data_IF_861636620289
#
_entry.id   IF_861636620289
#
_cell.length_a   1.000
_cell.length_b   1.000
_cell.length_c   1.000
_cell.angle_alpha   90.00
_cell.angle_beta   90.00
_cell.angle_gamma   90.00
#
_symmetry.space_group_name_H-M   'P 1'
#
loop_
_entity.id
_entity.type
_entity.pdbx_description
1 polymer ?
#
# COMPACT_ATOMS: atom_id res chain seq x y z
N UNK A 1 -19.01 35.46 -1.64
CA UNK A 1 -18.87 34.76 -1.57
C UNK A 1 -17.26 34.55 -2.22
N UNK A 2 -15.79 35.39 -1.97
CA UNK A 2 -15.07 35.58 -2.39
C UNK A 2 -14.30 34.02 -2.06
N UNK A 3 -13.92 32.84 -3.39
CA UNK A 3 -13.23 31.68 -3.65
C UNK A 3 -11.71 32.12 -3.02
N UNK A 4 -11.38 31.84 -2.02
CA UNK A 4 -9.87 31.39 -2.02
C UNK A 4 -9.45 30.76 -3.06
N UNK A 5 -7.98 30.39 -3.92
CA UNK A 5 -7.50 29.80 -4.31
C UNK A 5 -6.84 28.85 -3.56
N UNK A 6 -7.45 27.28 -3.59
CA UNK A 6 -6.80 26.73 -2.81
C UNK A 6 -5.21 26.29 -3.82
N UNK A 7 -4.48 26.52 -2.45
CA UNK A 7 -2.76 26.38 -2.85
C UNK A 7 -2.31 24.70 -2.65
N UNK A 8 -1.45 24.27 -3.35
CA UNK A 8 -0.75 23.16 -3.33
C UNK A 8 0.26 22.75 -2.20
N UNK A 9 0.03 21.98 -1.53
CA UNK A 9 1.41 22.15 -0.85
C UNK A 9 2.63 21.09 -1.75
N UNK A 10 3.79 21.51 -1.33
CA UNK A 10 4.83 21.08 -2.17
C UNK A 10 5.56 19.74 -1.56
N UNK A 11 5.46 19.42 -0.26
CA UNK A 11 5.70 18.32 0.71
C UNK A 11 5.08 17.27 0.61
N UNK A 12 3.27 17.08 0.48
CA UNK A 12 2.58 16.05 0.05
C UNK A 12 1.88 16.02 -0.76
N UNK A 13 1.41 17.53 -1.54
CA UNK A 13 0.27 17.30 -2.25
C UNK A 13 -0.81 17.89 -2.28
N UNK A 14 -0.96 18.23 -0.85
CA UNK A 14 -2.43 18.81 -0.23
C UNK A 14 -2.88 19.93 -0.18
N UNK A 15 -4.12 19.65 -0.89
CA UNK A 15 -4.45 21.58 -1.43
C UNK A 15 -4.92 22.03 0.29
N UNK A 16 -4.75 22.52 0.41
CA UNK A 16 -4.46 23.56 1.66
C UNK A 16 -5.25 25.25 1.26
N UNK A 17 -5.90 25.69 2.18
CA UNK A 17 -6.28 26.69 1.99
C UNK A 17 -5.50 27.76 3.14
N UNK A 18 -5.22 29.05 2.19
CA UNK A 18 -3.96 30.11 2.75
C UNK A 18 -4.29 30.61 3.92
N UNK A 19 -3.70 30.95 4.96
CA UNK A 19 -4.40 31.94 6.19
C UNK A 19 -4.50 33.59 5.75
N UNK A 20 -5.98 34.00 6.35
CA UNK A 20 -6.01 35.00 5.90
C UNK A 20 -4.94 36.42 6.71
N UNK A 21 -3.94 36.53 5.84
CA UNK A 21 -2.91 37.78 6.35
C UNK A 21 -1.44 37.09 5.51
N UNK A 22 -1.34 35.90 5.17
CA UNK A 22 0.22 35.77 4.66
C UNK A 22 0.74 35.14 6.01
N UNK A 23 2.59 34.98 5.84
CA UNK A 23 3.11 34.42 6.92
C UNK A 23 3.42 33.01 6.79
N UNK A 24 4.47 32.30 7.94
CA UNK A 24 4.74 31.24 7.73
C UNK A 24 3.55 30.34 8.41
N UNK A 25 2.52 29.17 7.76
CA UNK A 25 2.12 28.53 8.52
C UNK A 25 3.00 26.95 8.50
N UNK A 26 2.23 26.19 9.03
CA UNK A 26 2.63 24.54 9.03
C UNK A 26 1.57 23.96 8.19
N UNK A 27 1.48 22.68 7.27
CA UNK A 27 0.81 22.16 6.30
C UNK A 27 0.28 21.25 7.33
N UNK A 28 -0.99 21.12 7.74
CA UNK A 28 -1.99 20.32 8.72
C UNK A 28 -2.00 18.86 8.21
N UNK A 29 -1.33 18.56 6.84
CA UNK A 29 -1.42 16.91 6.87
C UNK A 29 0.55 16.57 7.52
N UNK A 30 1.56 17.17 6.79
CA UNK A 30 2.84 16.76 6.71
C UNK A 30 3.44 17.50 7.62
N UNK A 31 2.82 18.84 8.11
CA UNK A 31 3.78 19.55 8.52
C UNK A 31 4.96 20.80 8.08
N UNK A 32 5.18 20.24 7.11
CA UNK A 32 5.80 21.69 6.43
C UNK A 32 5.70 22.74 6.39
N UNK A 33 6.77 23.36 6.92
CA UNK A 33 6.34 25.30 7.04
C UNK A 33 6.53 25.51 5.68
N UNK A 34 5.49 26.35 5.91
CA UNK A 34 5.27 26.84 4.27
C UNK A 34 5.32 28.65 4.35
N UNK A 35 5.79 29.10 3.56
CA UNK A 35 6.25 30.77 3.41
C UNK A 35 4.87 30.87 2.58
N UNK A 36 4.05 32.07 3.15
CA UNK A 36 2.65 32.18 1.99
C UNK A 36 3.05 33.72 2.29
N UNK A 37 3.47 34.16 1.27
CA UNK A 37 3.62 35.43 0.71
C UNK A 37 2.30 36.93 0.93
N UNK A 38 2.82 37.74 2.04
CA UNK A 38 1.78 38.69 2.26
C UNK A 38 1.75 39.42 0.95
N UNK A 39 0.56 38.96 -0.12
CA UNK A 39 0.18 39.72 -0.89
C UNK A 39 -1.26 40.73 -0.78
N UNK A 40 -1.39 41.34 -1.57
CA UNK A 40 -2.60 41.78 -1.98
C UNK A 40 -3.62 40.89 -2.30
N UNK A 41 -5.02 40.52 -1.49
CA UNK A 41 -6.07 39.52 -2.36
C UNK A 41 -6.02 39.39 -3.58
N UNK A 42 -5.22 38.64 -4.13
CA UNK A 42 -5.80 38.09 -5.58
C UNK A 42 -4.56 38.61 -6.79
N UNK A 43 -3.17 38.37 -6.55
CA UNK A 43 -2.02 38.11 -7.37
C UNK A 43 -0.79 37.24 -6.42
N UNK A 44 -0.94 36.30 -6.39
CA UNK A 44 0.03 35.08 -5.64
C UNK A 44 1.18 34.71 -7.37
N UNK A 45 2.08 35.33 -6.97
CA UNK A 45 3.25 34.86 -7.43
C UNK A 45 3.54 33.47 -7.51
N UNK A 46 3.77 32.59 -8.83
CA UNK A 46 4.26 31.16 -8.71
C UNK A 46 5.02 31.07 -7.33
N UNK A 47 5.39 29.82 -6.46
CA UNK A 47 5.85 29.82 -5.31
C UNK A 47 7.58 29.50 -5.64
N UNK A 48 8.35 30.20 -5.24
CA UNK A 48 9.76 29.67 -5.86
C UNK A 48 10.39 28.99 -4.47
N UNK A 49 10.69 27.97 -5.00
CA UNK A 49 11.55 26.74 -4.15
C UNK A 49 12.45 27.28 -3.64
N UNK A 50 12.35 27.52 -2.30
CA UNK A 50 14.19 27.92 -1.58
C UNK A 50 14.42 26.16 -0.82
N UNK A 51 15.24 26.15 -1.68
CA UNK A 51 15.81 24.93 -0.80
C UNK A 51 16.24 24.77 0.41
N UNK A 52 16.38 23.87 1.38
CA UNK A 52 16.67 23.76 2.59
C UNK A 52 18.31 24.19 2.74
N UNK A 53 18.65 24.89 3.27
CA UNK A 53 19.85 25.29 3.99
C UNK A 53 20.17 23.97 4.27
N UNK A 54 21.55 23.34 3.61
CA UNK A 54 22.00 21.58 4.67
C UNK A 54 22.32 22.31 5.79
N UNK A 55 22.13 21.06 7.03
CA UNK A 55 22.93 21.23 8.34
C UNK A 55 24.07 20.93 7.50
N UNK A 56 25.47 21.32 8.38
CA UNK A 56 26.54 21.31 8.18
C UNK A 56 27.14 19.91 8.49
N UNK A 57 28.52 19.28 7.60
CA UNK A 57 28.86 17.69 7.94
C UNK A 57 29.22 17.50 8.81
N UNK A 58 29.17 15.95 9.11
CA UNK A 58 29.41 15.12 10.21
C UNK A 58 31.12 14.69 9.73
N UNK A 59 32.16 14.54 10.19
CA UNK A 59 33.28 13.91 9.51
C UNK A 59 33.04 12.47 9.73
N UNK A 60 34.12 11.89 8.54
CA UNK A 60 33.99 10.44 7.69
C UNK A 60 34.92 9.54 9.00
N UNK A 61 34.67 8.19 9.33
CA UNK A 61 36.00 7.72 10.60
C UNK A 61 36.38 6.87 9.26
N UNK A 62 37.65 7.69 8.74
CA UNK A 62 38.77 6.48 8.62
C UNK A 62 39.17 5.69 10.01
N UNK A 63 39.10 4.24 9.97
CA UNK A 63 39.56 3.47 10.68
C UNK A 63 40.32 2.11 9.65
N UNK A 64 41.35 1.96 9.77
CA UNK A 64 42.62 0.91 9.56
C UNK A 64 42.55 -0.07 10.57
N UNK A 65 42.19 -1.32 9.76
CA UNK A 65 42.79 -2.43 10.99
C UNK A 65 42.59 -4.03 10.08
N UNK A 66 43.33 -4.75 9.60
CA UNK A 66 44.64 -5.40 10.36
C UNK A 66 45.16 -6.72 10.26
N UNK A 67 45.33 -6.90 9.78
CA UNK A 67 46.11 -8.40 9.06
C UNK A 67 47.20 -8.72 9.89
N UNK A 68 47.20 -9.92 10.51
CA UNK A 68 48.73 -10.65 11.13
C UNK A 68 48.62 -11.66 10.09
N UNK A 69 49.62 -11.90 9.49
CA UNK A 69 50.30 -13.62 9.02
C UNK A 69 51.13 -14.54 9.67
N UNK A 70 51.15 -16.16 9.28
CA UNK A 70 52.11 -16.55 9.61
C UNK A 70 52.78 -16.63 10.85
N UNK A 71 51.87 -18.04 11.08
CA UNK A 71 52.84 -19.46 12.36
C UNK A 71 53.20 -20.31 11.44
N UNK A 72 54.54 -20.68 11.53
CA UNK A 72 55.13 -21.89 10.85
C UNK A 72 55.16 -23.11 11.81
N UNK A 73 55.08 -24.19 11.55
CA UNK A 73 55.79 -25.89 12.24
C UNK A 73 54.93 -26.38 12.79
N UNK A 74 54.33 -27.30 12.39
CA UNK A 74 54.93 -29.13 12.94
C UNK A 74 54.70 -30.08 11.65
N UNK A 75 55.87 -30.43 11.53
CA UNK A 75 55.73 -32.00 10.36
C UNK A 75 55.41 -32.83 11.50
N UNK A 76 55.10 -34.35 10.49
CA UNK A 76 54.46 -35.29 10.62
C UNK A 76 54.12 -36.07 11.83
N UNK A 77 52.90 -36.97 12.63
CA UNK A 77 53.09 -37.81 13.31
C UNK A 77 52.09 -38.88 12.11
N UNK A 78 52.91 -39.57 12.25
CA UNK A 78 52.02 -40.84 11.29
C UNK A 78 51.19 -41.86 11.71
N UNK A 79 49.86 -41.70 11.95
CA UNK A 79 49.07 -42.74 12.69
C UNK A 79 48.52 -43.69 12.07
N UNK A 80 48.74 -44.65 12.16
CA UNK A 80 48.56 -46.13 11.31
C UNK A 80 47.00 -46.44 11.55
N UNK A 81 46.35 -46.61 9.95
CA UNK A 81 45.21 -46.74 9.74
C UNK A 81 44.58 -47.71 11.03
N UNK A 82 43.52 -47.53 11.42
CA UNK A 82 42.34 -48.18 12.04
C UNK A 82 41.41 -48.39 11.02
N UNK A 83 41.21 -49.14 10.11
CA UNK A 83 40.16 -49.81 9.77
C UNK A 83 39.89 -50.60 11.16
N UNK A 84 38.83 -51.04 11.30
CA UNK A 84 37.22 -50.96 10.37
C UNK A 84 36.04 -50.74 10.82
N UNK A 85 34.28 -50.95 10.23
CA UNK A 85 33.40 -50.91 10.25
C UNK A 85 32.60 -49.40 11.41
N UNK A 86 32.49 -48.77 10.94
CA UNK A 86 31.33 -47.84 11.01
C UNK A 86 30.90 -46.84 10.25
N UNK A 87 30.97 -47.14 8.54
CA UNK A 87 30.58 -46.19 7.83
C UNK A 87 29.38 -46.57 7.12
N UNK A 88 28.12 -47.37 7.84
CA UNK A 88 27.40 -47.32 6.77
C UNK A 88 26.12 -46.37 7.78
N UNK A 89 25.88 -46.07 9.13
CA UNK A 89 24.90 -45.10 9.56
C UNK A 89 25.15 -43.71 9.50
N UNK A 90 26.05 -43.10 8.77
CA UNK A 90 26.26 -42.07 8.29
C UNK A 90 25.17 -41.64 7.07
N UNK A 91 25.64 -42.15 6.33
CA UNK A 91 24.34 -41.67 4.88
C UNK A 91 22.77 -41.34 5.24
N UNK A 92 22.28 -42.21 6.54
CA UNK A 92 20.82 -42.08 6.91
C UNK A 92 20.71 -40.79 7.34
N UNK A 93 21.31 -40.36 8.28
CA UNK A 93 21.88 -39.29 8.86
C UNK A 93 21.36 -37.91 8.06
N UNK A 94 22.40 -38.21 6.73
CA UNK A 94 22.35 -36.56 5.88
C UNK A 94 21.35 -36.71 4.78
N UNK A 95 20.62 -37.98 4.66
CA UNK A 95 19.17 -37.75 3.93
C UNK A 95 18.34 -37.13 4.68
N UNK A 96 18.32 -37.72 6.04
CA UNK A 96 17.06 -37.04 6.79
C UNK A 96 17.19 -35.33 6.96
N UNK A 97 18.62 -35.01 6.92
CA UNK A 97 18.79 -33.53 7.50
C UNK A 97 18.55 -32.90 6.05
N UNK A 98 18.82 -33.34 4.80
CA UNK A 98 17.97 -32.75 3.47
C UNK A 98 17.39 -32.49 3.08
N UNK A 99 16.53 -33.86 3.69
CA UNK A 99 14.61 -33.88 3.41
C UNK A 99 14.25 -32.78 4.38
N UNK A 100 14.71 -32.79 5.55
CA UNK A 100 14.15 -31.11 6.54
C UNK A 100 14.15 -30.17 5.99
N UNK A 101 15.42 -30.17 5.23
CA UNK A 101 16.51 -28.88 4.82
C UNK A 101 15.02 -28.22 3.46
N UNK A 102 14.77 -29.22 2.38
CA UNK A 102 13.54 -29.40 1.41
C UNK A 102 12.34 -28.80 1.94
N UNK A 103 12.26 -30.07 3.17
CA UNK A 103 10.42 -29.53 3.73
C UNK A 103 10.55 -27.93 4.12
N UNK A 104 11.72 -27.37 5.22
CA UNK A 104 11.53 -26.26 5.45
C UNK A 104 11.16 -24.97 4.77
N UNK A 105 12.51 -25.36 3.48
CA UNK A 105 12.73 -24.04 2.45
C UNK A 105 11.57 -24.17 1.73
N UNK A 106 10.67 -25.46 1.31
CA UNK A 106 9.58 -25.55 0.44
C UNK A 106 8.50 -24.73 1.47
N UNK A 107 7.85 -25.23 2.99
CA UNK A 107 7.33 -24.71 3.78
C UNK A 107 7.30 -23.14 3.55
N UNK A 108 8.41 -22.46 4.21
CA UNK A 108 8.83 -20.71 3.46
C UNK A 108 8.38 -20.24 2.54
N UNK A 109 9.06 -21.02 1.41
CA UNK A 109 8.67 -20.51 -0.23
C UNK A 109 6.85 -20.25 -0.22
N UNK A 110 6.02 -21.50 -0.11
CA UNK A 110 4.85 -21.40 0.16
C UNK A 110 4.23 -20.40 0.77
N UNK A 111 4.45 -20.08 2.18
CA UNK A 111 4.24 -19.33 2.90
C UNK A 111 4.57 -17.35 2.06
N UNK A 112 6.11 -17.28 1.93
CA UNK A 112 5.70 -15.52 1.57
C UNK A 112 5.08 -15.94 -0.10
N UNK A 113 4.87 -17.13 -0.58
CA UNK A 113 3.84 -16.51 -2.15
C UNK A 113 2.33 -16.28 -1.33
N UNK A 114 2.07 -17.15 -0.30
CA UNK A 114 0.67 -16.94 0.11
C UNK A 114 0.14 -15.71 0.61
N UNK A 115 1.21 -14.94 0.91
CA UNK A 115 1.81 -13.66 1.87
C UNK A 115 1.94 -12.52 0.88
N UNK A 116 2.42 -12.65 -0.17
CA UNK A 116 2.85 -12.05 -1.35
C UNK A 116 1.23 -11.76 -1.91
N UNK A 117 0.59 -12.59 -2.07
CA UNK A 117 -0.58 -12.38 -3.15
C UNK A 117 -1.64 -11.73 -2.69
N UNK A 118 -1.87 -9.96 -3.33
CA UNK A 118 -2.72 -9.52 -2.78
C UNK A 118 -4.35 -9.98 -3.60
N UNK A 119 -4.82 -10.90 -2.48
CA UNK A 119 -6.32 -10.98 -2.93
C UNK A 119 -7.77 -10.33 -2.69
N UNK A 120 -8.51 -10.25 -3.77
CA UNK A 120 -9.84 -9.90 -3.53
C UNK A 120 -10.52 -10.96 -3.80
N UNK A 121 -11.58 -10.98 -3.16
CA UNK A 121 -12.67 -12.16 -3.31
C UNK A 121 -14.35 -11.36 -3.61
N UNK A 122 -14.63 -10.94 -4.87
CA UNK A 122 -15.69 -10.40 -5.22
C UNK A 122 -15.79 -10.09 -6.28
N UNK A 123 -16.88 -9.48 -6.60
CA UNK A 123 -17.68 -8.86 -8.51
C UNK A 123 -18.59 -7.57 -7.98
N UNK A 124 -18.47 -6.87 -9.00
CA UNK A 124 -19.47 -5.85 -8.94
C UNK A 124 -20.44 -6.16 -9.63
N UNK A 125 -21.57 -5.53 -9.90
CA UNK A 125 -22.74 -5.71 -10.65
C UNK A 125 -23.78 -4.31 -10.88
N UNK A 126 -24.13 -4.00 -11.87
CA UNK A 126 -24.81 -2.74 -11.82
C UNK A 126 -26.34 -3.14 -13.27
N UNK A 127 -27.05 -2.62 -12.64
CA UNK A 127 -28.28 -3.02 -13.54
C UNK A 127 -29.21 -1.24 -13.65
N UNK A 128 -29.41 -0.55 -15.00
CA UNK A 128 -29.82 0.30 -15.65
C UNK A 128 -28.89 1.66 -14.66
N UNK A 129 -29.64 2.68 -14.97
CA UNK A 129 -29.59 3.88 -14.52
C UNK A 129 -27.93 4.36 -15.50
N UNK A 130 -27.22 5.35 -14.71
CA UNK A 130 -26.24 5.97 -15.87
C UNK A 130 -25.22 4.78 -15.79
N UNK A 131 -24.79 3.98 -14.97
CA UNK A 131 -24.15 2.74 -15.51
C UNK A 131 -23.88 2.10 -16.55
N UNK A 132 -24.91 2.15 -16.97
CA UNK A 132 -25.70 0.62 -17.40
C UNK A 132 -26.01 -0.79 -16.86
N UNK A 133 -25.65 -1.88 -17.64
CA UNK A 133 -26.13 -2.81 -17.31
C UNK A 133 -25.46 -3.60 -17.21
N UNK A 134 -24.43 -4.28 -16.22
CA UNK A 134 -22.94 -5.01 -16.67
C UNK A 134 -22.58 -5.58 -15.32
N UNK A 135 -22.25 -6.99 -15.38
CA UNK A 135 -21.25 -7.35 -13.88
C UNK A 135 -19.62 -7.59 -14.52
N UNK A 136 -18.57 -7.90 -13.55
CA UNK A 136 -16.96 -8.11 -13.25
C UNK A 136 -16.95 -8.46 -11.90
N UNK A 137 -15.82 -9.55 -12.06
CA UNK A 137 -15.16 -9.88 -11.08
C UNK A 137 -14.25 -8.92 -10.98
N UNK A 138 -14.04 -9.04 -9.27
CA UNK A 138 -13.17 -8.00 -8.77
C UNK A 138 -10.89 -8.88 -9.59
N UNK A 139 -10.19 -8.12 -10.35
CA UNK A 139 -8.80 -8.86 -10.52
C UNK A 139 -7.57 -8.34 -9.65
N UNK A 140 -8.20 -6.90 -9.13
CA UNK A 140 -6.74 -6.64 -8.61
C UNK A 140 -7.61 -5.35 -7.22
N UNK A 141 -6.46 -5.25 -6.06
CA UNK A 141 -7.25 -4.80 -5.15
C UNK A 141 -5.57 -4.07 -4.23
N UNK A 142 -5.81 -2.84 -4.30
CA UNK A 142 -4.71 -1.99 -3.84
C UNK A 142 -5.07 -1.01 -2.91
N UNK A 143 -3.85 -0.85 -1.50
CA UNK A 143 -4.19 0.14 -0.63
C UNK A 143 -4.25 1.30 -1.03
N UNK A 144 -5.40 2.37 -0.59
CA UNK A 144 -5.19 3.48 -0.88
C UNK A 144 -4.08 4.40 -0.72
N UNK A 145 -3.54 4.40 0.71
CA UNK A 145 -2.21 4.92 1.03
C UNK A 145 -1.59 4.86 -0.05
N UNK A 146 -1.36 3.57 -0.73
CA UNK A 146 -0.12 3.79 -1.88
C UNK A 146 -0.16 4.98 -3.39
N UNK A 147 -1.59 5.82 -3.03
CA UNK A 147 -2.35 6.78 -4.14
C UNK A 147 -1.62 8.00 -3.60
N UNK A 148 -2.69 8.14 -2.20
CA UNK A 148 -3.11 9.36 -1.45
C UNK A 148 -2.26 9.04 0.05
N UNK A 149 -1.42 9.60 0.51
CA UNK A 149 -0.91 9.53 2.08
C UNK A 149 -2.35 10.20 3.25
N UNK A 150 -3.20 10.70 2.54
CA UNK A 150 -4.36 11.11 3.23
C UNK A 150 -5.77 10.06 3.10
N UNK A 151 -5.41 8.98 2.50
CA UNK A 151 -7.09 8.32 1.84
C UNK A 151 -6.80 7.01 2.47
N UNK A 152 -7.14 6.52 3.47
CA UNK A 152 -7.41 5.16 3.93
C UNK A 152 -8.15 4.75 3.58
N UNK A 153 -8.21 3.62 2.39
CA UNK A 153 -9.41 2.89 1.98
C UNK A 153 -9.04 2.03 0.92
N UNK A 154 -9.64 0.71 0.22
CA UNK A 154 -9.31 -0.17 -1.11
C UNK A 154 -9.38 0.61 -2.10
N UNK A 155 -8.42 0.15 -3.15
CA UNK A 155 -8.58 0.33 -4.46
C UNK A 155 -9.03 -1.04 -5.61
N UNK A 156 -10.47 -1.25 -6.33
CA UNK A 156 -10.57 -2.00 -6.84
C UNK A 156 -10.52 -2.37 -8.00
N UNK A 157 -10.34 -3.32 -8.70
CA UNK A 157 -10.56 -2.98 -10.54
C UNK A 157 -11.28 -4.46 -11.03
N UNK A 158 -11.78 -4.70 -12.05
CA UNK A 158 -12.72 -5.21 -12.44
C UNK A 158 -12.24 -5.12 -13.90
N UNK A 159 -11.69 -6.36 -14.52
CA UNK A 159 -10.86 -6.28 -15.87
C UNK A 159 -12.03 -6.59 -17.58
N UNK A 160 -13.24 -6.90 -16.91
CA UNK A 160 -14.02 -6.50 -18.30
C UNK A 160 -15.39 -6.58 -17.83
N UNK A 161 -16.29 -5.77 -17.91
CA UNK A 161 -16.12 -4.14 -18.39
C UNK A 161 -14.98 -4.08 -17.12
N UNK A 162 -14.06 -3.16 -17.76
CA UNK A 162 -12.84 -2.14 -16.58
C UNK A 162 -14.01 -1.49 -15.82
N UNK A 163 -14.02 -1.54 -14.20
CA UNK A 163 -14.81 -0.82 -14.16
C UNK A 163 -13.96 -0.65 -12.50
N UNK A 164 -13.67 0.43 -11.95
CA UNK A 164 -13.08 0.73 -10.72
C UNK A 164 -13.96 1.06 -9.96
N UNK A 165 -13.29 0.67 -8.78
CA UNK A 165 -14.43 0.42 -7.08
C UNK A 165 -13.32 0.79 -5.91
N UNK A 166 -13.51 2.20 -5.43
CA UNK A 166 -13.45 2.57 -4.02
C UNK A 166 -13.97 2.83 -2.84
N UNK A 167 -13.49 2.33 -2.22
CA UNK A 167 -13.65 1.71 -1.17
C UNK A 167 -13.18 2.47 0.41
N UNK A 168 -13.80 3.48 0.86
CA UNK A 168 -13.61 3.93 1.77
C UNK A 168 -14.23 3.60 3.28
N UNK A 169 -13.67 3.11 4.10
CA UNK A 169 -13.90 2.23 5.88
C UNK A 169 -13.80 3.93 6.81
N UNK A 170 -14.66 4.15 7.87
CA UNK A 170 -14.32 5.31 8.72
C UNK A 170 -15.84 5.08 9.37
N UNK A 171 -15.20 5.33 10.63
CA UNK A 171 -16.27 5.90 12.34
C UNK A 171 -17.63 6.05 11.85
N UNK A 172 -17.61 7.10 10.44
CA UNK A 172 -19.24 7.72 10.50
C UNK A 172 -18.86 7.85 8.76
N UNK A 173 -18.47 7.43 8.02
CA UNK A 173 -18.96 7.59 6.50
C UNK A 173 -17.61 6.60 5.83
N UNK A 174 -19.04 5.70 5.04
CA UNK A 174 -18.39 4.98 3.88
C UNK A 174 -19.08 5.34 2.69
N UNK A 175 -17.94 5.04 1.95
CA UNK A 175 -18.13 6.41 0.51
C UNK A 175 -17.84 5.26 -0.50
N UNK A 176 -18.68 4.51 -1.59
CA UNK A 176 -18.01 3.79 -2.39
C UNK A 176 -18.19 4.30 -4.07
N UNK A 177 -17.38 4.50 -4.54
CA UNK A 177 -17.09 5.38 -6.05
C UNK A 177 -17.32 4.26 -6.73
N UNK A 178 -17.49 3.92 -7.64
CA UNK A 178 -18.20 3.16 -9.21
C UNK A 178 -17.87 3.97 -10.64
N UNK A 179 -17.01 3.75 -11.56
CA UNK A 179 -17.00 3.65 -12.72
C UNK A 179 -17.47 2.48 -13.75
N UNK A 180 -17.71 2.80 -14.71
CA UNK A 180 -18.15 2.13 -15.67
C UNK A 180 -17.37 1.83 -16.88
N UNK A 181 -17.61 0.76 -17.34
CA UNK A 181 -16.40 0.24 -19.00
C UNK A 181 -15.86 1.42 -19.98
N UNK A 182 -16.56 2.78 -19.52
CA UNK A 182 -16.24 4.26 -20.61
C UNK A 182 -15.52 4.31 -20.66
N UNK A 183 -14.40 4.18 -19.16
CA UNK A 183 -13.57 5.54 -19.11
C UNK A 183 -13.21 6.57 -18.92
N UNK A 184 -14.06 7.12 -19.06
CA UNK A 184 -14.77 8.94 -19.07
C UNK A 184 -15.99 9.15 -18.81
N UNK A 185 -16.50 9.13 -17.13
CA UNK A 185 -17.40 9.37 -17.02
C UNK A 185 -18.72 8.75 -17.58
N UNK A 186 -19.89 7.80 -16.83
CA UNK A 186 -20.14 8.65 -15.18
C UNK A 186 -19.83 7.97 -14.25
N UNK A 187 -19.62 8.45 -13.01
CA UNK A 187 -19.49 7.50 -11.93
C UNK A 187 -20.32 7.56 -10.66
N UNK A 188 -20.88 6.97 -9.89
CA UNK A 188 -21.81 6.57 -8.77
C UNK A 188 -21.17 6.80 -7.73
N UNK A 189 -21.48 7.62 -6.97
CA UNK A 189 -21.12 7.95 -5.06
C UNK A 189 -22.21 7.67 -4.50
N UNK A 190 -22.20 5.92 -4.11
CA UNK A 190 -22.98 5.18 -2.88
C UNK A 190 -22.81 5.62 -1.80
N UNK A 191 -23.86 6.27 -1.20
CA UNK A 191 -24.03 6.59 0.36
C UNK A 191 -25.32 5.55 1.04
N UNK A 192 -25.02 5.21 2.42
CA UNK A 192 -25.89 4.71 3.35
C UNK A 192 -27.23 4.90 2.89
N UNK A 193 -27.63 6.33 2.67
CA UNK A 193 -28.68 6.46 2.34
C UNK A 193 -29.36 5.93 0.61
N UNK A 194 -30.00 5.02 0.52
CA UNK A 194 -29.98 4.67 -0.32
C UNK A 194 -29.72 3.34 -0.28
N UNK A 195 -29.11 2.57 0.64
CA UNK A 195 -28.78 1.24 0.13
C UNK A 195 -29.90 0.08 0.88
N UNK A 196 -30.24 -1.07 0.18
CA UNK A 196 -30.88 -1.98 1.16
C UNK A 196 -29.85 -2.48 2.05
N UNK A 197 -28.73 -2.82 1.69
CA UNK A 197 -27.30 -3.49 2.36
C UNK A 197 -26.24 -2.80 2.02
N UNK A 198 -25.65 -1.99 3.09
CA UNK A 198 -24.35 -1.00 3.15
C UNK A 198 -23.47 -1.76 4.04
N UNK A 199 -22.44 -2.42 3.58
CA UNK A 199 -21.36 -3.32 4.86
C UNK A 199 -20.20 -2.75 4.34
N UNK A 200 -19.39 -2.13 4.86
CA UNK A 200 -18.08 -1.66 4.16
C UNK A 200 -17.07 -1.90 5.20
N UNK A 201 -16.07 -2.36 5.55
CA UNK A 201 -15.21 -2.12 6.48
C UNK A 201 -13.76 -2.35 5.96
N UNK A 202 -12.67 -1.33 6.42
CA UNK A 202 -11.53 -1.39 5.63
C UNK A 202 -10.50 -0.96 6.71
N UNK A 203 -10.00 -2.11 7.27
CA UNK A 203 -8.95 -1.82 8.34
C UNK A 203 -7.86 -2.25 8.25
N UNK A 204 -6.39 -1.11 9.31
CA UNK A 204 -5.41 -1.36 8.88
C UNK A 204 -4.93 -2.89 9.44
N UNK A 205 -4.24 -3.35 8.40
CA UNK A 205 -3.82 -4.71 8.63
C UNK A 205 -1.99 -4.27 9.78
N UNK A 206 -1.20 -5.41 10.06
CA UNK A 206 -0.34 -6.03 10.78
C UNK A 206 0.80 -5.24 10.33
N UNK A 207 1.13 -4.91 9.06
CA UNK A 207 1.90 -4.88 7.60
C UNK A 207 1.89 -3.76 6.77
N UNK A 208 3.05 -3.40 7.12
CA UNK A 208 3.42 -1.96 5.91
C UNK A 208 4.68 -2.93 5.11
N UNK A 209 4.29 -2.40 3.78
CA UNK A 209 5.32 -2.12 2.63
C UNK A 209 5.90 -1.12 1.77
N UNK A 210 6.85 -0.69 2.45
CA UNK A 210 7.24 0.84 1.55
C UNK A 210 6.17 1.95 1.73
N UNK A 211 6.06 1.94 3.43
CA UNK A 211 5.81 3.12 4.09
C UNK A 211 4.03 2.86 3.37
N UNK A 212 3.33 1.79 3.04
CA UNK A 212 2.15 1.34 2.77
C UNK A 212 1.06 0.59 3.85
N UNK A 213 0.38 1.15 4.68
CA UNK A 213 -0.48 -0.01 5.07
C UNK A 213 -1.12 -0.81 4.50
N UNK A 214 -1.17 -1.91 4.80
CA UNK A 214 -1.79 -3.03 4.29
C UNK A 214 -3.43 -2.53 4.80
N UNK A 215 -4.43 -2.97 3.94
CA UNK A 215 -5.99 -3.36 3.89
C UNK A 215 -6.34 -4.07 4.49
N UNK A 216 -7.24 -4.65 5.47
CA UNK A 216 -8.13 -6.01 5.56
C UNK A 216 -9.68 -5.41 5.56
N UNK A 217 -9.73 -6.08 4.99
CA UNK A 217 -11.48 -5.57 4.58
C UNK A 217 -12.48 -6.32 4.75
N UNK A 218 -13.80 -5.53 3.87
CA UNK A 218 -15.40 -6.14 2.85
C UNK A 218 -15.75 -4.90 2.81
N UNK A 219 -17.02 -5.45 1.83
CA UNK A 219 -17.18 -4.81 1.29
C UNK A 219 -18.65 -5.34 0.70
N UNK A 220 -19.95 -5.44 0.89
CA UNK A 220 -21.38 -5.65 0.26
C UNK A 220 -22.15 -4.71 0.27
N UNK A 221 -22.20 -3.86 -0.77
CA UNK A 221 -23.57 -2.77 -1.09
C UNK A 221 -24.44 -2.93 -2.05
N UNK A 222 -25.40 -3.01 -2.12
CA UNK A 222 -26.62 -3.33 -2.60
C UNK A 222 -27.47 -1.98 -2.30
N UNK A 223 -27.39 -1.03 -3.77
CA UNK A 223 -27.69 0.42 -3.60
C UNK A 223 -28.99 0.75 -4.60
N UNK A 224 -29.60 1.75 -4.65
CA UNK A 224 -30.57 2.26 -5.69
C UNK A 224 -29.31 3.34 -6.25
N UNK A 225 -29.81 3.64 -7.28
CA UNK A 225 -28.81 5.15 -7.74
C UNK A 225 -30.15 5.93 -8.24
N UNK A 226 -29.46 7.28 -8.20
CA UNK A 226 -30.67 8.23 -8.03
C UNK A 226 -31.11 8.22 -9.66
N UNK A 227 -30.29 7.54 -10.53
CA UNK A 227 -31.12 7.90 -11.90
C UNK A 227 -31.77 6.27 -12.09
N UNK A 228 -32.36 5.75 -10.93
CA UNK A 228 -32.93 4.14 -10.60
C UNK A 228 -32.53 3.17 -11.43
N UNK A 229 -31.18 3.02 -11.64
CA UNK A 229 -30.58 1.92 -11.20
C UNK A 229 -30.26 1.79 -10.03
N UNK A 230 -29.38 -0.31 -10.09
CA UNK A 230 -29.03 -0.65 -8.72
C UNK A 230 -27.57 -1.14 -8.82
N UNK A 231 -26.91 -1.04 -7.59
CA UNK A 231 -25.84 -1.72 -8.13
C UNK A 231 -25.39 -2.28 -7.11
N UNK A 232 -24.46 -3.65 -6.92
CA UNK A 232 -24.31 -4.59 -6.15
C UNK A 232 -22.60 -4.96 -6.02
N UNK A 233 -21.96 -4.69 -5.07
CA UNK A 233 -20.85 -5.15 -4.78
C UNK A 233 -20.71 -5.93 -3.41
N UNK A 234 -19.91 -7.01 -3.75
CA UNK A 234 -19.70 -7.97 -2.86
C UNK A 234 -18.20 -7.91 -2.90
N UNK A 235 -17.90 -8.30 -1.99
CA UNK A 235 -15.54 -8.19 -2.09
C UNK A 235 -15.56 -8.35 -0.39
N UNK A 236 -14.47 -9.35 -0.22
CA UNK A 236 -13.50 -8.97 1.08
C UNK A 236 -12.11 -9.33 0.87
N UNK A 237 -11.59 -8.50 1.43
CA UNK A 237 -9.77 -8.38 0.98
C UNK A 237 -8.73 -8.62 2.31
N UNK A 238 -7.79 -9.47 1.73
CA UNK A 238 -6.82 -9.52 2.67
C UNK A 238 -5.44 -8.65 2.00
N UNK A 239 -4.65 -8.30 2.71
CA UNK A 239 -2.93 -7.93 2.40
C UNK A 239 -3.03 -7.03 0.97
N UNK A 240 -3.63 -6.30 0.39
CA UNK A 240 -3.74 -5.46 -0.47
C UNK A 240 -2.53 -4.14 -0.17
N UNK A 241 -1.10 -4.26 -0.80
CA UNK A 241 -0.47 -3.48 -0.49
C UNK A 241 -0.09 -3.39 -2.58
#
# INVERSE_FOLDING_TARGET
MSGGGAMTCPGCGAKIAPPAGGGVTKCEYCGTPLQVPAGPAGVFPPPRFVPPESPGGAPSPAGPYGVPGYGAGQVPSFQVPQRVAKKRRSRAKIAIIVVLVLAAGSGLAYFIWYMAWSRVDGRVESTGGVLGTWSSSFEECRSGDAFHPSWFGVDLRAGSPTAHVQVQGGDARATVVVSGAAGDEPYVNLTKDGCSTFDVLVESGNAEVNDVDAVKGHAHVDCTTAGGGRIRIDAEFKACH
#
